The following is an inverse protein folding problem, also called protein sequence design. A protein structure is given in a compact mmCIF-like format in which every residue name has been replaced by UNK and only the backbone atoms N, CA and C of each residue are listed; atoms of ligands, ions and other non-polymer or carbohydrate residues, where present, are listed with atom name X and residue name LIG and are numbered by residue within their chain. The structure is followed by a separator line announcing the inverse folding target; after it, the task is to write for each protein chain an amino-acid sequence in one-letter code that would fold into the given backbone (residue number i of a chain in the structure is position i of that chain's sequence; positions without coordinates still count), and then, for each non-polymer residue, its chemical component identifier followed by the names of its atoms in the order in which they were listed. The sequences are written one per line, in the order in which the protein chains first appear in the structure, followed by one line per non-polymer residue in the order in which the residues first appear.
data_IF_012613083662
#
_entry.id   IF_012613083662
#
_cell.length_a   1.000
_cell.length_b   1.000
_cell.length_c   1.000
_cell.angle_alpha   90.00
_cell.angle_beta   90.00
_cell.angle_gamma   90.00
#
_symmetry.space_group_name_H-M   'P 1'
#
loop_
_entity.id
_entity.type
_entity.pdbx_description
1 polymer ?
2 polymer ?
3 water ?
#
loop_
_entity_poly.entity_id
_entity_poly.type
_entity_poly.pdbx_seq_one_letter_code
_entity_poly.pdbx_strand_id
2 'polydeoxyribonucleotide' '(DA)(DC)(DT)(DC)(DC)(DT)(DT)(DT)(DT)(DT)' ?
#
# COMPACT_ATOMS: atom_id res chain seq x y z
N UNK A 1 7.46 16.21 -10.53
CA UNK A 1 6.31 15.75 -11.30
C UNK A 1 5.92 14.32 -10.98
N UNK A 2 6.15 13.43 -11.94
CA UNK A 2 5.79 12.02 -11.80
C UNK A 2 6.31 11.40 -10.50
N UNK A 3 5.38 11.00 -9.64
CA UNK A 3 5.72 10.41 -8.35
C UNK A 3 6.10 8.94 -8.49
N UNK A 4 6.21 8.23 -7.37
CA UNK A 4 6.64 6.84 -7.42
C UNK A 4 5.69 5.91 -6.68
N UNK A 5 5.03 5.03 -7.43
CA UNK A 5 3.88 4.30 -6.92
C UNK A 5 4.14 2.83 -6.63
N UNK A 6 3.54 2.35 -5.54
CA UNK A 6 3.70 0.99 -5.06
C UNK A 6 2.36 0.26 -4.95
N UNK A 7 2.31 -0.93 -5.54
CA UNK A 7 1.18 -1.84 -5.44
C UNK A 7 1.30 -2.75 -4.23
N UNK A 8 0.25 -2.77 -3.41
CA UNK A 8 0.19 -3.61 -2.23
C UNK A 8 -0.98 -4.58 -2.31
N UNK A 9 -0.69 -5.86 -2.52
CA UNK A 9 -1.72 -6.87 -2.66
C UNK A 9 -1.87 -7.76 -1.44
N UNK A 10 -2.91 -8.60 -1.48
CA UNK A 10 -3.26 -9.53 -0.40
C UNK A 10 -3.58 -8.81 0.91
N UNK A 11 -4.39 -7.75 0.82
CA UNK A 11 -4.80 -7.01 2.01
C UNK A 11 -6.01 -7.64 2.67
N UNK A 12 -6.03 -7.64 4.00
CA UNK A 12 -7.18 -8.10 4.77
C UNK A 12 -8.42 -7.27 4.43
N UNK A 13 -9.61 -7.89 4.53
CA UNK A 13 -10.89 -7.26 4.16
C UNK A 13 -11.13 -5.90 4.80
N UNK A 14 -10.67 -5.72 6.04
CA UNK A 14 -10.96 -4.48 6.74
C UNK A 14 -9.72 -3.63 6.98
N UNK A 15 -8.67 -3.90 6.22
CA UNK A 15 -7.53 -2.99 6.16
C UNK A 15 -7.98 -1.73 5.44
N UNK A 16 -7.82 -0.58 6.09
CA UNK A 16 -8.31 0.67 5.53
C UNK A 16 -7.20 1.50 4.91
N UNK A 17 -7.59 2.58 4.24
CA UNK A 17 -6.64 3.54 3.70
C UNK A 17 -5.76 4.08 4.82
N UNK A 18 -6.40 4.48 5.91
CA UNK A 18 -5.71 4.96 7.10
C UNK A 18 -4.69 3.93 7.60
N UNK A 19 -5.13 2.67 7.69
CA UNK A 19 -4.26 1.59 8.12
C UNK A 19 -3.04 1.43 7.21
N UNK A 20 -3.27 1.36 5.91
CA UNK A 20 -2.18 1.12 4.96
C UNK A 20 -1.19 2.29 4.96
N UNK A 21 -1.69 3.50 5.20
CA UNK A 21 -0.81 4.65 5.27
C UNK A 21 -0.01 4.61 6.57
N UNK A 22 -0.64 4.12 7.63
CA UNK A 22 0.05 3.96 8.91
C UNK A 22 1.15 2.90 8.82
N UNK A 23 0.92 1.90 7.97
CA UNK A 23 1.87 0.81 7.80
C UNK A 23 3.04 1.23 6.91
N UNK A 24 2.77 2.01 5.87
CA UNK A 24 3.84 2.41 4.96
C UNK A 24 4.49 3.74 5.32
N UNK A 25 3.95 4.41 6.33
CA UNK A 25 4.47 5.71 6.78
C UNK A 25 5.97 5.73 7.14
N UNK A 26 6.49 4.69 7.83
CA UNK A 26 7.90 4.80 8.23
C UNK A 26 8.92 4.68 7.09
N UNK A 27 8.47 4.41 5.87
CA UNK A 27 9.40 4.16 4.76
C UNK A 27 9.78 5.41 3.98
N UNK A 28 9.30 6.55 4.44
CA UNK A 28 9.48 7.79 3.72
C UNK A 28 8.13 8.45 3.56
N UNK A 29 8.12 9.68 3.07
CA UNK A 29 6.89 10.44 3.05
C UNK A 29 5.94 10.04 1.93
N UNK A 30 4.67 9.96 2.31
CA UNK A 30 3.62 9.46 1.44
C UNK A 30 2.86 10.60 0.78
N UNK A 31 2.85 10.61 -0.55
CA UNK A 31 2.12 11.63 -1.28
C UNK A 31 0.64 11.27 -1.33
N UNK A 32 0.36 9.97 -1.38
CA UNK A 32 -1.01 9.48 -1.43
C UNK A 32 -1.03 8.00 -1.08
N UNK A 33 -2.18 7.51 -0.63
CA UNK A 33 -2.34 6.09 -0.34
C UNK A 33 -3.81 5.76 -0.29
N UNK A 34 -4.19 4.63 -0.88
CA UNK A 34 -5.59 4.23 -0.84
C UNK A 34 -5.75 2.73 -0.97
N UNK A 35 -6.77 2.20 -0.31
CA UNK A 35 -7.18 0.83 -0.53
C UNK A 35 -8.31 0.86 -1.54
N UNK A 36 -8.19 0.06 -2.59
CA UNK A 36 -9.19 0.07 -3.66
C UNK A 36 -10.45 -0.67 -3.24
N UNK A 37 -11.59 0.00 -3.36
CA UNK A 37 -12.88 -0.57 -2.99
C UNK A 37 -13.79 -0.64 -4.20
N UNK A 38 -14.70 -1.61 -4.22
CA UNK A 38 -15.71 -1.63 -5.27
C UNK A 38 -16.73 -0.52 -5.03
N UNK A 39 -17.12 0.16 -6.10
CA UNK A 39 -18.04 1.29 -6.04
C UNK A 39 -19.38 0.93 -5.43
N UNK A 40 -20.18 0.22 -6.22
CA UNK A 40 -21.52 -0.19 -5.85
C UNK A 40 -21.60 -0.78 -4.44
N UNK A 41 -20.55 -1.48 -4.07
CA UNK A 41 -20.56 -2.21 -2.81
C UNK A 41 -19.75 -1.54 -1.68
N UNK A 42 -18.49 -1.22 -1.94
CA UNK A 42 -17.66 -0.57 -0.94
C UNK A 42 -16.79 -1.56 -0.21
N UNK A 43 -16.53 -2.71 -0.84
CA UNK A 43 -15.66 -3.70 -0.22
C UNK A 43 -14.28 -3.61 -0.77
N UNK A 44 -13.33 -3.80 0.14
CA UNK A 44 -11.93 -3.86 -0.22
C UNK A 44 -11.75 -4.91 -1.29
N UNK A 45 -11.08 -4.52 -2.36
CA UNK A 45 -10.82 -5.40 -3.49
C UNK A 45 -9.68 -6.36 -3.16
N UNK A 46 -9.02 -6.12 -2.02
CA UNK A 46 -7.92 -6.95 -1.58
C UNK A 46 -6.56 -6.38 -1.94
N UNK A 47 -6.54 -5.13 -2.38
CA UNK A 47 -5.29 -4.47 -2.73
C UNK A 47 -5.39 -2.94 -2.64
N UNK A 48 -4.24 -2.29 -2.73
CA UNK A 48 -4.17 -0.84 -2.63
C UNK A 48 -2.89 -0.28 -3.20
N UNK A 49 -2.73 1.04 -3.11
CA UNK A 49 -1.56 1.74 -3.62
C UNK A 49 -0.99 2.72 -2.61
N UNK A 50 0.34 2.85 -2.61
CA UNK A 50 1.02 3.85 -1.80
C UNK A 50 2.04 4.60 -2.65
N UNK A 51 1.99 5.93 -2.64
CA UNK A 51 2.85 6.74 -3.49
C UNK A 51 3.83 7.58 -2.68
N UNK A 52 5.08 7.60 -3.14
CA UNK A 52 6.15 8.34 -2.49
C UNK A 52 6.72 9.41 -3.41
N UNK A 53 7.41 10.38 -2.80
CA UNK A 53 8.11 11.43 -3.52
C UNK A 53 9.48 10.94 -3.98
N UNK A 54 10.12 10.14 -3.14
CA UNK A 54 11.43 9.58 -3.44
C UNK A 54 11.31 8.22 -4.10
N UNK A 55 12.04 8.03 -5.20
CA UNK A 55 12.13 6.73 -5.85
C UNK A 55 12.69 5.69 -4.89
N UNK A 56 13.68 6.10 -4.10
CA UNK A 56 14.30 5.20 -3.15
C UNK A 56 13.28 4.71 -2.14
N UNK A 57 12.43 5.61 -1.67
CA UNK A 57 11.45 5.24 -0.65
C UNK A 57 10.52 4.15 -1.16
N UNK A 58 10.10 4.27 -2.42
CA UNK A 58 9.21 3.29 -3.02
C UNK A 58 9.94 1.96 -3.25
N UNK A 59 11.13 2.02 -3.83
CA UNK A 59 11.89 0.81 -4.13
C UNK A 59 12.21 0.06 -2.84
N UNK A 60 12.48 0.81 -1.78
CA UNK A 60 12.79 0.23 -0.49
C UNK A 60 11.55 -0.38 0.13
N UNK A 61 10.44 0.35 0.05
CA UNK A 61 9.18 -0.09 0.61
C UNK A 61 8.74 -1.41 -0.01
N UNK A 62 8.92 -1.53 -1.32
CA UNK A 62 8.58 -2.77 -2.02
C UNK A 62 9.33 -3.96 -1.44
N UNK A 63 10.60 -3.76 -1.10
CA UNK A 63 11.44 -4.85 -0.63
C UNK A 63 11.26 -5.16 0.86
N UNK A 64 10.98 -4.14 1.66
CA UNK A 64 10.84 -4.34 3.09
C UNK A 64 9.43 -4.76 3.49
N UNK A 65 8.43 -4.40 2.69
CA UNK A 65 7.05 -4.74 3.02
C UNK A 65 6.58 -6.02 2.33
N UNK A 66 7.31 -6.43 1.29
CA UNK A 66 6.98 -7.66 0.59
C UNK A 66 6.98 -8.86 1.52
N UNK A 67 5.86 -9.58 1.56
CA UNK A 67 5.74 -10.75 2.40
C UNK A 67 5.55 -10.45 3.87
N UNK A 68 5.49 -9.16 4.22
CA UNK A 68 5.31 -8.76 5.61
C UNK A 68 3.84 -8.82 6.01
N UNK A 69 3.59 -9.14 7.27
CA UNK A 69 2.22 -9.31 7.75
C UNK A 69 1.55 -7.97 8.05
N UNK A 70 0.33 -7.82 7.56
CA UNK A 70 -0.47 -6.63 7.84
C UNK A 70 -1.90 -7.06 8.13
N UNK A 71 -2.34 -6.80 9.36
CA UNK A 71 -3.58 -7.38 9.83
C UNK A 71 -3.29 -8.83 10.16
N UNK A 72 -4.14 -9.73 9.71
CA UNK A 72 -3.91 -11.15 9.94
C UNK A 72 -3.46 -11.87 8.68
N UNK A 73 -3.00 -11.10 7.70
CA UNK A 73 -2.65 -11.67 6.40
C UNK A 73 -1.35 -11.11 5.82
N UNK A 74 -0.63 -11.96 5.10
CA UNK A 74 0.63 -11.59 4.46
C UNK A 74 0.40 -10.82 3.17
N UNK A 75 0.94 -9.61 3.09
CA UNK A 75 0.80 -8.80 1.89
C UNK A 75 1.94 -9.05 0.91
N UNK A 76 1.70 -8.73 -0.36
CA UNK A 76 2.76 -8.77 -1.35
C UNK A 76 2.94 -7.37 -1.89
N UNK A 77 4.13 -7.03 -2.35
CA UNK A 77 4.35 -5.70 -2.90
C UNK A 77 4.98 -5.76 -4.28
N UNK A 78 4.76 -4.72 -5.07
CA UNK A 78 5.36 -4.64 -6.39
C UNK A 78 5.26 -3.22 -6.93
N UNK A 79 5.89 -2.93 -8.06
CA UNK A 79 5.76 -1.60 -8.65
C UNK A 79 4.34 -1.42 -9.17
N UNK A 80 3.85 -0.19 -9.12
CA UNK A 80 2.50 0.10 -9.58
C UNK A 80 2.50 0.74 -10.97
#
# INVERSE_FOLDING_TARGET
GNHFHVFVGDLSPEITTEDIKAAFAPFGRISDARVVKDMATGKSKGYGFVSFFNKWDAENAIQQMGGQWLGGRQIRTNWATRKPPAPKSTYE
#
